data_IF_162031234103
#
_entry.id   IF_162031234103
#
_cell.length_a   1.000
_cell.length_b   1.000
_cell.length_c   1.000
_cell.angle_alpha   90.00
_cell.angle_beta   90.00
_cell.angle_gamma   90.00
#
_symmetry.space_group_name_H-M   'P 1'
#
loop_
_entity.id
_entity.type
_entity.pdbx_description
1 polymer ?
#
# COMPACT_ATOMS: atom_id res chain seq x y z
N UNK A 1 -12.12 30.00 -20.85
CA UNK A 1 -12.42 28.73 -21.94
C UNK A 1 -11.67 28.96 -22.97
N UNK A 2 -10.94 29.80 -23.64
CA UNK A 2 -9.94 29.96 -24.68
C UNK A 2 -8.47 29.23 -24.21
N UNK A 3 -8.77 29.06 -22.89
CA UNK A 3 -7.01 28.34 -22.44
C UNK A 3 -7.23 26.59 -22.77
N UNK A 4 -8.79 25.89 -22.49
CA UNK A 4 -8.57 25.03 -22.50
C UNK A 4 -8.68 24.36 -24.07
N UNK A 5 -7.77 23.57 -24.04
CA UNK A 5 -8.03 22.75 -25.69
C UNK A 5 -8.30 21.03 -25.12
N UNK A 6 -9.38 20.43 -25.71
CA UNK A 6 -10.06 19.33 -25.27
C UNK A 6 -9.38 17.98 -26.29
N UNK A 7 -8.40 17.37 -25.87
CA UNK A 7 -7.45 16.43 -26.10
C UNK A 7 -5.80 16.44 -25.75
N UNK A 8 -5.64 18.12 -25.19
CA UNK A 8 -4.89 18.20 -25.13
C UNK A 8 -4.09 18.79 -23.52
N UNK A 9 -5.11 18.97 -23.30
CA UNK A 9 -4.92 19.60 -22.15
C UNK A 9 -5.58 18.98 -20.73
N UNK A 10 -5.09 18.85 -20.09
CA UNK A 10 -5.38 17.76 -18.62
C UNK A 10 -5.70 18.98 -17.83
N UNK A 11 -6.64 18.53 -17.23
CA UNK A 11 -6.94 20.15 -16.09
C UNK A 11 -7.18 19.67 -14.28
N UNK A 12 -5.89 20.47 -13.67
CA UNK A 12 -6.17 20.32 -12.45
C UNK A 12 -7.05 21.37 -11.29
N UNK A 13 -7.29 21.25 -10.87
CA UNK A 13 -8.55 22.61 -9.69
C UNK A 13 -8.07 22.05 -7.89
N UNK A 14 -7.92 23.24 -7.26
CA UNK A 14 -7.52 23.12 -6.18
C UNK A 14 -8.24 24.44 -5.15
N UNK A 15 -9.45 23.91 -4.26
CA UNK A 15 -9.70 25.11 -3.13
C UNK A 15 -9.41 24.55 -1.72
N UNK A 16 -8.52 25.31 -1.10
CA UNK A 16 -8.81 24.58 -0.12
C UNK A 16 -7.69 23.24 0.44
N UNK A 17 -8.65 22.58 0.86
CA UNK A 17 -8.12 20.73 0.99
C UNK A 17 -8.57 20.25 -0.14
N UNK A 18 -9.39 20.60 -0.75
CA UNK A 18 -9.85 19.95 -1.84
C UNK A 18 -9.73 20.08 -3.18
N UNK A 19 -9.16 18.52 -3.99
CA UNK A 19 -8.18 19.14 -4.99
C UNK A 19 -8.79 17.56 -5.91
N UNK A 20 -8.73 17.89 -7.25
CA UNK A 20 -9.04 16.85 -8.55
C UNK A 20 -8.32 17.51 -9.72
N UNK A 21 -7.71 15.74 -10.05
CA UNK A 21 -6.96 16.41 -11.79
C UNK A 21 -7.99 15.38 -12.47
N UNK A 22 -7.91 15.56 -13.76
CA UNK A 22 -8.67 15.10 -15.08
C UNK A 22 -7.40 14.95 -16.12
N UNK A 23 -7.38 13.85 -16.52
CA UNK A 23 -6.08 13.61 -17.91
C UNK A 23 -7.11 14.35 -18.80
N UNK A 24 -6.09 14.57 -20.13
CA UNK A 24 -6.28 15.20 -21.47
C UNK A 24 -7.59 14.29 -22.17
N UNK A 25 -7.43 12.52 -22.01
CA UNK A 25 -7.49 11.54 -22.76
C UNK A 25 -9.69 11.46 -22.33
N UNK A 26 -9.48 11.61 -21.06
CA UNK A 26 -10.82 11.66 -20.22
C UNK A 26 -12.27 12.53 -21.08
N UNK A 27 -11.78 13.86 -21.24
CA UNK A 27 -12.52 14.73 -22.24
C UNK A 27 -13.08 14.00 -23.42
N UNK A 28 -12.07 13.49 -24.32
CA UNK A 28 -11.90 13.12 -25.76
C UNK A 28 -12.96 11.74 -25.17
N UNK A 29 -12.73 10.69 -24.25
CA UNK A 29 -13.05 9.60 -24.42
C UNK A 29 -15.20 9.48 -23.75
N UNK A 30 -15.31 10.84 -23.37
CA UNK A 30 -16.91 10.92 -22.78
C UNK A 30 -17.30 11.63 -23.83
N UNK A 31 -16.91 12.50 -24.76
CA UNK A 31 -16.91 13.74 -25.39
C UNK A 31 -17.65 14.90 -25.30
N UNK A 32 -16.86 15.24 -24.15
CA UNK A 32 -16.89 16.55 -23.17
C UNK A 32 -16.57 17.61 -24.05
N UNK A 33 -16.97 18.57 -24.44
CA UNK A 33 -16.58 20.01 -24.37
C UNK A 33 -15.71 20.97 -23.51
N UNK A 34 -15.36 21.54 -23.88
CA UNK A 34 -14.53 22.43 -22.63
C UNK A 34 -15.37 22.82 -21.24
N UNK A 35 -15.97 23.09 -21.42
CA UNK A 35 -17.05 23.99 -20.65
C UNK A 35 -17.27 22.24 -19.56
N UNK A 36 -17.75 21.63 -20.00
CA UNK A 36 -18.14 19.83 -19.10
C UNK A 36 -16.99 19.83 -18.91
N UNK A 37 -15.92 19.37 -19.62
CA UNK A 37 -14.74 18.89 -18.82
C UNK A 37 -14.57 20.49 -17.35
N UNK A 38 -14.26 21.47 -17.57
CA UNK A 38 -14.23 21.94 -16.52
C UNK A 38 -15.22 21.56 -15.43
N UNK A 39 -16.44 21.64 -15.76
CA UNK A 39 -17.74 21.17 -14.43
C UNK A 39 -17.09 19.90 -13.99
N UNK A 40 -16.66 18.68 -14.49
CA UNK A 40 -16.25 17.53 -14.34
C UNK A 40 -14.94 17.77 -13.44
N UNK A 41 -14.26 18.48 -13.65
CA UNK A 41 -12.65 18.70 -12.24
C UNK A 41 -13.13 18.98 -11.30
N UNK A 42 -14.32 19.70 -11.32
CA UNK A 42 -14.79 20.39 -10.36
C UNK A 42 -15.09 19.14 -9.44
N UNK A 43 -16.17 18.35 -10.12
CA UNK A 43 -16.76 17.05 -9.51
C UNK A 43 -15.99 16.45 -9.01
N UNK A 44 -14.89 15.77 -9.49
CA UNK A 44 -13.81 15.20 -8.99
C UNK A 44 -13.31 15.39 -7.86
N UNK A 45 -13.16 16.98 -7.89
CA UNK A 45 -12.61 17.01 -6.53
C UNK A 45 -13.47 17.38 -5.51
N UNK A 46 -14.71 17.49 -5.19
CA UNK A 46 -15.80 17.92 -4.57
C UNK A 46 -16.57 18.80 -4.33
N UNK A 47 -15.97 19.53 -5.32
CA UNK A 47 -16.26 20.92 -5.51
C UNK A 47 -17.91 21.21 -6.13
N UNK A 48 -18.37 22.42 -5.96
CA UNK A 48 -19.51 22.21 -6.77
C UNK A 48 -19.21 23.20 -8.26
N UNK A 49 -19.85 22.27 -9.19
CA UNK A 49 -20.02 22.65 -10.86
C UNK A 49 -19.31 23.78 -11.21
N UNK A 50 -19.43 24.67 -10.67
CA UNK A 50 -18.92 26.21 -11.42
C UNK A 50 -18.03 26.68 -10.28
N UNK A 51 -17.06 25.81 -9.48
CA UNK A 51 -15.74 26.75 -8.95
C UNK A 51 -14.95 27.27 -9.17
N UNK A 52 -14.97 26.62 -10.63
CA UNK A 52 -13.84 27.07 -11.92
C UNK A 52 -14.06 28.39 -11.99
N UNK A 53 -14.55 29.18 -11.73
CA UNK A 53 -14.99 30.40 -12.27
C UNK A 53 -14.98 31.25 -10.69
N UNK A 54 -14.37 30.79 -9.61
CA UNK A 54 -14.75 31.26 -8.35
C UNK A 54 -12.90 31.64 -7.79
N UNK A 55 -13.07 32.87 -7.58
CA UNK A 55 -11.53 33.80 -7.45
C UNK A 55 -10.90 32.62 -6.61
N UNK A 56 -11.00 31.84 -5.55
CA UNK A 56 -10.86 31.14 -4.96
C UNK A 56 -10.32 29.83 -5.42
N UNK A 57 -10.71 29.85 -6.03
CA UNK A 57 -10.35 28.12 -7.05
C UNK A 57 -8.91 28.33 -8.08
N UNK A 58 -7.95 27.56 -8.15
CA UNK A 58 -6.81 27.64 -8.66
C UNK A 58 -6.82 26.76 -9.48
N UNK A 59 -6.98 26.86 -10.76
CA UNK A 59 -6.92 26.07 -12.07
C UNK A 59 -5.49 26.13 -12.78
N UNK A 60 -5.78 24.81 -13.15
CA UNK A 60 -4.17 24.48 -13.74
C UNK A 60 -4.53 23.86 -14.98
N UNK A 61 -4.24 24.19 -16.18
CA UNK A 61 -3.87 23.22 -17.49
C UNK A 61 -2.48 22.35 -17.20
N UNK A 62 -2.16 21.08 -17.78
CA UNK A 62 -1.19 20.38 -18.33
C UNK A 62 -1.41 19.69 -19.45
N UNK A 63 0.08 19.54 -20.05
CA UNK A 63 -0.19 18.38 -21.36
C UNK A 63 0.54 17.32 -21.12
N UNK A 64 -0.05 16.31 -21.15
CA UNK A 64 0.19 14.90 -21.23
C UNK A 64 0.13 13.88 -22.39
N UNK A 65 1.61 13.67 -22.09
CA UNK A 65 1.54 12.52 -23.64
C UNK A 65 1.72 11.24 -23.06
N UNK A 66 0.17 10.88 -24.25
CA UNK A 66 -0.69 9.65 -23.94
C UNK A 66 0.33 8.55 -24.87
N UNK A 67 1.14 7.25 -24.10
CA UNK A 67 1.35 5.86 -25.20
C UNK A 67 0.50 4.62 -24.92
N UNK A 68 0.09 4.84 -26.11
CA UNK A 68 -0.78 3.19 -26.40
C UNK A 68 -0.55 2.00 -26.63
N UNK A 69 -0.33 1.34 -26.26
CA UNK A 69 -0.03 -0.05 -27.29
C UNK A 69 -0.51 -1.35 -26.53
N UNK A 70 -0.24 -2.62 -27.57
CA UNK A 70 -0.59 -3.78 -27.16
C UNK A 70 0.31 -3.91 -26.38
N UNK A 71 0.17 -4.64 -24.89
CA UNK A 71 1.09 -5.70 -23.95
C UNK A 71 1.39 -6.53 -24.94
N UNK A 72 2.98 -7.09 -25.41
CA UNK A 72 3.44 -7.90 -25.74
C UNK A 72 3.22 -8.95 -25.13
N UNK A 73 3.01 -10.36 -25.34
CA UNK A 73 2.88 -11.15 -24.24
C UNK A 73 4.04 -11.61 -24.18
N UNK A 74 5.10 -11.22 -24.61
CA UNK A 74 6.53 -11.39 -24.67
C UNK A 74 7.00 -10.82 -23.54
N UNK A 75 6.63 -9.61 -23.34
CA UNK A 75 7.07 -8.93 -22.35
C UNK A 75 6.25 -9.34 -21.02
N UNK A 76 5.14 -9.98 -20.76
CA UNK A 76 4.59 -10.56 -19.51
C UNK A 76 5.66 -11.76 -19.60
N UNK A 77 6.27 -12.37 -20.21
CA UNK A 77 7.00 -13.62 -20.39
C UNK A 77 8.57 -13.42 -19.49
N UNK A 78 8.74 -12.39 -19.11
CA UNK A 78 9.85 -11.77 -18.65
C UNK A 78 10.45 -13.26 -17.88
N UNK A 79 11.45 -13.70 -18.23
CA UNK A 79 11.93 -14.79 -17.74
C UNK A 79 11.31 -15.06 -16.01
N UNK A 80 11.19 -16.14 -15.56
CA UNK A 80 10.68 -16.97 -14.11
C UNK A 80 11.43 -15.67 -13.25
N UNK A 81 11.21 -14.84 -12.41
CA UNK A 81 12.04 -14.29 -11.38
C UNK A 81 12.65 -15.52 -10.86
N UNK A 82 13.89 -15.44 -10.54
CA UNK A 82 14.63 -15.72 -9.87
C UNK A 82 13.78 -16.51 -9.04
N UNK A 83 13.68 -17.44 -8.03
CA UNK A 83 12.55 -18.28 -7.39
C UNK A 83 13.11 -17.72 -6.03
N UNK A 84 12.39 -17.05 -5.53
CA UNK A 84 12.90 -16.43 -4.23
C UNK A 84 12.87 -17.23 -3.32
N UNK A 85 14.37 -16.77 -2.56
CA UNK A 85 14.37 -17.89 -1.43
C UNK A 85 13.27 -18.83 -0.83
N UNK A 86 13.04 -19.99 -0.61
CA UNK A 86 12.12 -20.80 -0.03
C UNK A 86 12.29 -20.42 1.43
N UNK A 87 11.60 -19.90 2.21
CA UNK A 87 11.49 -19.26 3.54
C UNK A 87 11.11 -21.02 4.36
N UNK A 88 11.81 -21.80 5.13
CA UNK A 88 11.59 -22.37 6.22
C UNK A 88 10.36 -22.10 7.18
N UNK A 89 10.00 -23.29 8.02
CA UNK A 89 8.91 -22.86 9.23
C UNK A 89 9.70 -21.81 9.94
N UNK A 90 10.71 -22.34 10.21
CA UNK A 90 11.86 -21.57 11.25
C UNK A 90 12.58 -20.20 10.81
N UNK A 91 12.23 -20.17 9.98
CA UNK A 91 12.69 -18.10 9.05
C UNK A 91 11.27 -17.49 9.36
N UNK A 92 10.05 -18.22 9.11
CA UNK A 92 8.75 -17.82 9.50
C UNK A 92 8.75 -17.02 11.18
N UNK A 93 9.44 -18.02 12.21
CA UNK A 93 9.11 -18.08 13.00
C UNK A 93 10.34 -16.84 13.51
N UNK A 94 11.18 -16.99 13.16
CA UNK A 94 12.30 -15.64 13.32
C UNK A 94 11.68 -14.46 13.29
N UNK A 95 10.91 -13.88 11.76
CA UNK A 95 10.32 -13.16 11.15
C UNK A 95 8.98 -12.48 12.19
N UNK A 96 8.03 -13.40 12.44
CA UNK A 96 7.46 -13.20 13.47
C UNK A 96 8.08 -12.91 15.04
N UNK A 97 8.59 -13.29 15.29
CA UNK A 97 9.39 -12.54 16.15
C UNK A 97 10.31 -11.31 16.47
N UNK A 98 10.90 -11.29 15.21
CA UNK A 98 11.52 -9.84 14.72
C UNK A 98 10.32 -8.49 14.99
N UNK A 99 9.49 -9.40 14.12
CA UNK A 99 8.39 -8.16 13.98
C UNK A 99 7.69 -7.69 14.99
N UNK A 100 7.65 -8.52 16.13
CA UNK A 100 6.84 -8.07 17.64
C UNK A 100 8.30 -7.81 18.21
N UNK A 101 9.50 -8.08 18.34
CA UNK A 101 10.11 -6.87 18.38
C UNK A 101 10.31 -5.72 18.31
N UNK A 102 10.00 -5.07 16.97
CA UNK A 102 9.99 -4.69 16.50
C UNK A 102 8.49 -3.74 16.41
N UNK A 103 7.36 -4.53 16.63
CA UNK A 103 6.26 -3.22 17.23
C UNK A 103 6.43 -2.91 18.64
N UNK A 104 6.93 -3.49 19.76
CA UNK A 104 7.22 -3.37 20.88
C UNK A 104 8.10 -2.29 21.35
N UNK A 105 9.29 -2.08 20.20
CA UNK A 105 10.36 -0.78 19.94
C UNK A 105 9.71 0.25 19.96
N UNK A 106 8.65 0.07 18.89
CA UNK A 106 8.28 1.66 18.02
C UNK A 106 6.82 1.79 19.43
N UNK A 107 6.06 0.97 19.81
CA UNK A 107 5.21 1.35 20.76
C UNK A 107 5.95 2.00 22.08
N UNK A 108 6.98 1.24 22.29
CA UNK A 108 7.60 2.42 23.72
C UNK A 108 8.42 3.20 23.36
N UNK A 109 8.55 3.96 21.83
CA UNK A 109 9.61 4.50 21.58
C UNK A 109 10.90 4.36 21.45
N UNK A 110 11.61 3.28 20.99
CA UNK A 110 12.80 2.69 21.44
C UNK A 110 13.40 2.60 19.69
N UNK A 111 14.80 2.30 19.42
CA UNK A 111 14.92 1.91 17.83
C UNK A 111 14.92 0.62 17.55
N UNK A 112 13.72 0.22 16.67
CA UNK A 112 13.53 -0.54 16.07
C UNK A 112 14.58 -1.45 15.58
N UNK A 113 14.62 -2.96 15.30
CA UNK A 113 16.01 -3.35 14.39
C UNK A 113 15.02 -3.77 13.10
N UNK A 114 15.54 -2.73 11.90
CA UNK A 114 15.17 -2.75 10.45
C UNK A 114 15.05 -4.28 9.69
N UNK A 115 15.95 -4.77 10.31
CA UNK A 115 16.75 -5.98 9.59
C UNK A 115 17.35 -7.15 10.44
N UNK A 116 16.64 -8.46 10.02
CA UNK A 116 16.89 -9.42 10.47
C UNK A 116 17.83 -10.48 9.60
N UNK A 117 19.52 -10.35 9.72
CA UNK A 117 20.25 -10.88 8.81
C UNK A 117 20.58 -12.30 8.64
N UNK A 118 20.02 -12.91 10.10
CA UNK A 118 19.66 -14.40 9.87
C UNK A 118 18.27 -14.80 8.80
N UNK A 119 17.62 -14.39 8.42
CA UNK A 119 16.80 -14.60 7.63
C UNK A 119 17.23 -14.34 6.21
N UNK A 120 16.96 -15.38 5.25
CA UNK A 120 16.33 -15.17 3.61
C UNK A 120 15.77 -13.64 3.78
N UNK A 121 16.18 -12.85 2.59
CA UNK A 121 15.46 -11.86 2.22
C UNK A 121 15.10 -12.26 0.39
N UNK A 122 14.39 -10.83 -0.28
CA UNK A 122 13.73 -11.23 -1.20
C UNK A 122 12.35 -10.29 -1.74
N UNK A 123 12.30 -10.89 -3.24
CA UNK A 123 11.05 -9.92 -3.47
C UNK A 123 9.93 -11.01 -3.45
N UNK A 124 8.86 -10.65 -3.09
CA UNK A 124 7.29 -11.42 -2.74
C UNK A 124 6.27 -11.18 -3.18
N UNK A 125 5.15 -11.58 -3.48
CA UNK A 125 3.95 -11.21 -3.88
C UNK A 125 2.97 -10.79 -2.84
N UNK A 126 3.20 -11.23 -2.17
CA UNK A 126 2.31 -11.06 -0.54
C UNK A 126 2.74 -11.17 0.75
N UNK A 127 2.97 -10.29 1.49
CA UNK A 127 3.12 -10.21 2.74
C UNK A 127 2.19 -9.61 3.99
N UNK A 128 1.77 -10.64 5.19
CA UNK A 128 0.90 -10.19 5.84
C UNK A 128 1.56 -10.28 7.44
N UNK A 129 1.12 -9.49 8.37
CA UNK A 129 1.68 -9.48 9.68
C UNK A 129 0.00 -9.34 10.19
N UNK A 130 -0.25 -10.28 11.13
CA UNK A 130 -0.92 -10.63 12.48
C UNK A 130 -0.62 -10.24 13.48
N UNK A 131 -1.04 -8.93 14.45
CA UNK A 131 -0.48 -9.13 15.58
C UNK A 131 -1.98 -8.93 16.52
N UNK A 132 -1.71 -9.70 17.53
CA UNK A 132 -2.65 -9.42 18.86
C UNK A 132 -2.12 -9.54 20.12
N UNK A 133 -3.43 -9.06 21.29
CA UNK A 133 -2.93 -9.25 22.45
C UNK A 133 -4.51 -9.78 23.19
N UNK A 134 -4.75 -10.81 23.44
CA UNK A 134 -5.61 -11.77 24.04
C UNK A 134 -6.42 -10.97 24.90
N UNK A 135 -5.44 -10.81 25.96
CA UNK A 135 -6.31 -10.11 26.96
C UNK A 135 -7.36 -8.54 26.81
N UNK A 136 -6.97 -7.61 25.72
CA UNK A 136 -7.68 -6.57 25.56
C UNK A 136 -7.98 -7.08 24.32
N UNK A 137 -8.63 -8.31 23.79
CA UNK A 137 -9.38 -7.96 22.80
C UNK A 137 -8.62 -7.35 21.57
N UNK A 138 -7.41 -7.61 21.47
CA UNK A 138 -6.91 -6.66 20.02
C UNK A 138 -6.28 -7.30 19.52
N UNK A 139 -6.82 -7.23 18.37
CA UNK A 139 -6.32 -7.94 17.07
C UNK A 139 -5.96 -6.54 15.78
N UNK A 140 -4.76 -6.63 15.45
CA UNK A 140 -4.52 -5.91 13.81
C UNK A 140 -3.84 -6.98 12.62
N UNK A 141 -3.97 -7.02 11.88
CA UNK A 141 -3.66 -7.64 10.54
C UNK A 141 -3.44 -6.30 9.47
N UNK A 142 -2.11 -6.46 9.09
CA UNK A 142 -1.62 -5.49 7.80
C UNK A 142 -1.71 -6.75 6.34
N UNK A 143 -1.39 -5.94 5.72
CA UNK A 143 -0.88 -6.99 4.64
C UNK A 143 -0.58 -5.83 3.27
N UNK A 144 0.44 -6.47 2.44
CA UNK A 144 0.73 -5.98 0.82
C UNK A 144 0.56 -7.23 -0.09
N UNK A 145 -0.20 -7.01 -1.29
CA UNK A 145 -0.49 -7.76 -2.35
C UNK A 145 0.28 -6.81 -3.41
N UNK A 146 1.29 -7.47 -4.20
CA UNK A 146 1.71 -6.96 -5.48
C UNK A 146 1.01 -7.83 -6.70
N UNK A 147 0.73 -7.20 -7.95
CA UNK A 147 0.16 -8.72 -8.82
C UNK A 147 1.38 -9.37 -9.40
N UNK A 148 3.02 -8.94 -8.94
CA UNK A 148 4.17 -9.46 -9.12
C UNK A 148 4.91 -9.85 -8.65
N UNK A 149 5.91 -10.70 -8.05
CA UNK A 149 6.99 -10.93 -6.95
C UNK A 149 7.99 -9.24 -7.34
N UNK A 150 8.02 -8.29 -6.19
CA UNK A 150 8.26 -6.99 -6.22
C UNK A 150 8.04 -6.33 -4.96
N UNK A 151 7.80 -6.86 -3.98
CA UNK A 151 7.62 -6.29 -2.73
C UNK A 151 8.81 -6.79 -1.86
N UNK A 152 9.94 -6.51 -1.33
CA UNK A 152 10.77 -6.50 -0.53
C UNK A 152 10.18 -7.52 0.71
N UNK A 153 10.97 -8.27 0.90
CA UNK A 153 10.32 -9.20 2.31
C UNK A 153 9.99 -8.45 3.52
N UNK A 154 11.28 -7.76 3.86
CA UNK A 154 12.13 -7.46 5.50
C UNK A 154 11.41 -5.95 5.81
N UNK A 155 11.69 -5.17 4.53
CA UNK A 155 11.33 -4.10 4.29
C UNK A 155 9.87 -3.99 4.32
N UNK A 156 9.03 -4.59 3.50
CA UNK A 156 7.21 -4.28 3.70
C UNK A 156 6.83 -4.98 4.92
N UNK A 157 7.58 -6.31 5.62
CA UNK A 157 6.86 -6.53 7.17
C UNK A 157 7.58 -5.46 8.34
N UNK A 158 8.47 -4.49 8.18
CA UNK A 158 8.75 -3.49 9.13
C UNK A 158 7.87 -2.43 8.99
N UNK A 159 7.17 -1.74 7.58
CA UNK A 159 6.02 -1.37 7.42
C UNK A 159 4.90 -1.62 8.00
N UNK A 160 4.57 -3.12 7.73
CA UNK A 160 3.12 -3.74 8.90
C UNK A 160 3.55 -3.53 9.73
N UNK A 161 4.53 -3.73 10.85
CA UNK A 161 5.03 -3.83 11.32
C UNK A 161 4.58 -2.00 12.91
N UNK A 162 4.88 -0.92 11.78
CA UNK A 162 4.49 0.13 11.86
C UNK A 162 3.49 0.37 12.17
N UNK A 163 2.56 0.18 11.06
CA UNK A 163 1.41 0.17 11.01
C UNK A 163 0.32 -0.36 12.28
N UNK A 164 0.58 -1.87 12.71
CA UNK A 164 0.47 -2.67 13.72
C UNK A 164 0.92 -1.40 15.20
N UNK A 165 1.99 -0.97 15.38
CA UNK A 165 2.43 -0.39 16.62
C UNK A 165 1.51 1.01 16.71
N UNK A 166 1.25 1.80 15.70
CA UNK A 166 0.49 2.84 15.03
C UNK A 166 -1.18 2.67 16.31
N UNK A 167 -1.82 1.28 15.71
CA UNK A 167 -3.13 0.79 16.25
C UNK A 167 -2.94 0.62 17.51
N UNK A 168 -1.68 -0.21 17.84
CA UNK A 168 -1.49 -0.49 19.56
C UNK A 168 -1.67 1.02 20.35
N UNK A 169 -0.46 2.11 19.93
CA UNK A 169 -0.97 3.28 20.38
C UNK A 169 -1.93 3.75 20.18
N UNK A 170 -3.20 4.07 19.44
CA UNK A 170 -4.08 4.57 19.63
C UNK A 170 -5.27 3.93 20.25
N UNK A 171 -5.08 2.92 20.93
CA UNK A 171 -5.95 2.10 21.88
C UNK A 171 -5.32 2.66 23.23
N UNK A 172 -4.19 3.44 23.53
CA UNK A 172 -3.69 3.66 24.61
C UNK A 172 -3.45 2.46 26.01
N UNK A 173 -3.16 1.42 25.34
CA UNK A 173 -3.20 0.50 26.53
C UNK A 173 -1.84 0.61 27.05
N UNK A 174 -2.04 -0.45 28.62
CA UNK A 174 -1.08 0.13 29.12
C UNK A 174 0.27 -1.07 28.93
N UNK A 175 1.76 -0.73 29.58
CA UNK A 175 2.77 -0.56 28.67
C UNK A 175 2.98 -2.48 29.37
N UNK A 176 2.41 -3.04 30.44
CA UNK A 176 2.51 -4.48 30.13
C UNK A 176 1.55 -5.20 29.69
N UNK A 177 0.47 -4.72 28.72
CA UNK A 177 -0.37 -5.33 27.95
C UNK A 177 0.56 -6.23 26.67
N UNK A 178 2.00 -5.24 26.31
CA UNK A 178 2.65 -5.90 25.37
C UNK A 178 3.73 -7.02 25.63
N UNK A 179 3.77 -7.72 27.16
CA UNK A 179 3.92 -9.00 27.16
C UNK A 179 3.28 -10.17 26.83
N UNK A 180 2.21 -10.04 26.84
CA UNK A 180 1.31 -10.45 25.85
C UNK A 180 1.11 -10.27 24.33
N UNK A 181 1.84 -9.76 23.51
CA UNK A 181 1.89 -9.48 22.25
C UNK A 181 2.02 -10.47 21.62
N UNK A 182 1.66 -10.98 20.80
CA UNK A 182 1.81 -12.17 19.82
C UNK A 182 1.79 -11.60 18.26
N UNK A 183 2.30 -11.69 17.35
CA UNK A 183 2.65 -11.82 15.84
C UNK A 183 2.89 -13.09 15.20
N UNK A 184 2.52 -13.19 13.92
CA UNK A 184 2.33 -14.09 13.28
C UNK A 184 2.34 -13.46 11.69
N UNK A 185 3.51 -14.15 11.15
CA UNK A 185 4.11 -13.34 9.63
C UNK A 185 3.25 -15.13 8.31
N UNK A 186 3.05 -14.28 7.15
CA UNK A 186 2.34 -14.91 6.28
C UNK A 186 3.09 -14.36 4.81
N UNK A 187 3.38 -15.44 4.05
CA UNK A 187 4.02 -14.47 2.45
C UNK A 187 3.81 -15.73 1.39
N UNK A 188 3.42 -15.11 1.09
CA UNK A 188 3.10 -15.66 -0.77
C UNK A 188 3.84 -15.10 -1.44
N UNK A 189 4.77 -16.65 -1.89
CA UNK A 189 5.62 -16.38 -2.90
C UNK A 189 5.39 -16.40 -4.55
N UNK A 190 4.70 -17.18 -4.85
CA UNK A 190 3.89 -17.31 -5.95
C UNK A 190 1.89 -18.26 -5.82
N UNK A 191 1.45 -17.81 -7.16
CA UNK A 191 0.36 -18.39 -6.63
C UNK A 191 -0.11 -20.14 -6.38
N UNK A 192 0.88 -20.73 -6.76
CA UNK A 192 1.05 -22.35 -6.92
C UNK A 192 1.72 -22.72 -5.47
N UNK A 193 1.89 -21.64 -4.67
CA UNK A 193 3.14 -22.03 -3.55
C UNK A 193 2.47 -21.25 -2.25
N UNK A 194 1.33 -22.24 -1.84
CA UNK A 194 1.19 -21.20 -0.79
C UNK A 194 1.79 -21.74 0.82
N UNK A 195 2.53 -20.89 1.44
CA UNK A 195 3.04 -20.94 2.84
C UNK A 195 2.91 -20.18 3.53
N UNK A 196 1.14 -20.43 4.54
CA UNK A 196 1.34 -19.81 5.54
C UNK A 196 1.01 -20.74 6.58
N UNK A 197 1.82 -20.45 7.50
CA UNK A 197 2.71 -20.99 8.88
C UNK A 197 2.17 -20.57 10.23
N UNK A 198 0.63 -20.88 10.83
CA UNK A 198 0.18 -20.12 12.06
C UNK A 198 0.97 -20.52 13.45
N UNK A 199 1.26 -19.92 14.41
CA UNK A 199 1.71 -20.14 15.50
C UNK A 199 0.92 -21.95 16.26
N UNK A 200 -0.51 -21.62 15.52
CA UNK A 200 -1.31 -22.65 15.96
C UNK A 200 -1.05 -24.25 15.67
N UNK A 201 -0.32 -24.13 14.14
CA UNK A 201 0.10 -25.34 13.18
C UNK A 201 1.07 -25.60 13.85
N UNK A 202 2.17 -25.03 14.25
CA UNK A 202 3.52 -25.25 14.85
C UNK A 202 3.28 -25.65 16.38
N UNK A 203 2.69 -25.75 17.30
CA UNK A 203 2.20 -25.90 18.49
C UNK A 203 1.80 -27.59 18.18
N UNK A 204 1.03 -28.47 17.18
CA UNK A 204 0.84 -29.78 17.06
C UNK A 204 2.05 -30.40 16.65
N UNK A 205 3.05 -30.59 16.52
CA UNK A 205 4.44 -30.47 16.07
C UNK A 205 5.67 -30.65 17.64
#
# INVERSE_FOLDING_TARGET
>A
LRAVEVGRHGLTIQRGEAAGLLLPVVAVENGWDAETFLRQVCRKAGLPVRAWQDDAARLQTFEAVLIEGRLDPDLLATAPPEAPPLLLPEDLQQLAAHCRGNVVALVLGATPNYYLPSCPDGNVQSVGLAVRIPQYHFESTSSRLSLRPGLPLQSTLYQCAEGAAQAIKSMQLPTDALDELHAEVAVLYDSAMHGSVSDADLQGL
#
